data_IF_733527510456
#
_entry.id   IF_733527510456
#
_cell.length_a   1.000
_cell.length_b   1.000
_cell.length_c   1.000
_cell.angle_alpha   90.00
_cell.angle_beta   90.00
_cell.angle_gamma   90.00
#
_symmetry.space_group_name_H-M   'P 1'
#
loop_
_entity.id
_entity.type
_entity.pdbx_description
1 polymer ?
#
# COMPACT_ATOMS: atom_id res chain seq x y z
N UNK A 1 0.59 -0.30 10.28
CA UNK A 1 1.37 0.44 9.35
C UNK A 1 0.74 0.55 8.86
N UNK A 2 0.66 2.22 8.15
CA UNK A 2 -0.19 2.22 6.81
C UNK A 2 0.79 3.26 6.25
N UNK A 3 0.73 2.34 5.03
CA UNK A 3 1.60 2.56 4.04
C UNK A 3 0.98 2.96 2.68
N UNK A 4 2.22 4.67 2.29
CA UNK A 4 1.08 5.16 1.15
C UNK A 4 2.38 5.42 0.26
N UNK A 5 2.12 5.42 -1.46
CA UNK A 5 3.55 5.36 -1.99
C UNK A 5 2.60 6.44 -3.22
N UNK A 6 3.23 7.66 -3.48
CA UNK A 6 2.50 8.36 -4.56
C UNK A 6 2.67 7.82 -6.16
N UNK A 7 1.80 7.27 -6.54
CA UNK A 7 1.57 6.51 -7.53
C UNK A 7 1.49 7.43 -8.73
N UNK A 8 1.70 8.65 -8.49
CA UNK A 8 1.47 9.65 -9.79
C UNK A 8 0.07 10.24 -10.27
N UNK A 9 -0.32 10.70 -11.30
CA UNK A 9 -1.51 11.08 -11.77
C UNK A 9 -2.86 11.20 -10.27
N UNK A 10 -2.14 12.14 -9.10
CA UNK A 10 -3.54 12.19 -8.58
C UNK A 10 -4.15 11.12 -7.60
N UNK A 11 -2.82 9.87 -7.46
CA UNK A 11 -3.37 8.85 -6.83
C UNK A 11 -2.12 8.32 -6.18
N UNK A 12 -2.57 7.48 -4.70
CA UNK A 12 -1.83 6.68 -3.78
C UNK A 12 -1.57 5.49 -3.89
N UNK A 13 -0.88 4.94 -3.80
CA UNK A 13 -0.59 3.20 -3.63
C UNK A 13 -0.55 2.80 -2.33
N UNK A 14 -1.55 2.33 -1.62
CA UNK A 14 -2.22 2.00 -0.39
C UNK A 14 -2.46 0.85 0.19
N UNK A 15 -1.77 1.27 1.53
CA UNK A 15 -1.79 -0.66 2.41
C UNK A 15 -1.89 0.03 3.70
N UNK A 16 -2.47 -0.87 4.59
CA UNK A 16 -2.63 -1.17 5.99
C UNK A 16 -2.41 -2.66 6.54
N UNK A 17 -0.78 -2.04 7.03
CA UNK A 17 -0.26 -3.28 7.52
C UNK A 17 -0.19 -3.68 9.20
N UNK A 18 -0.52 -5.00 9.73
CA UNK A 18 -0.23 -5.04 10.84
C UNK A 18 0.68 -6.31 11.13
N UNK A 19 1.35 -6.28 12.24
CA UNK A 19 2.54 -7.15 12.92
C UNK A 19 1.89 -8.30 13.93
N UNK A 20 1.69 -9.43 13.39
CA UNK A 20 1.73 -10.06 14.94
C UNK A 20 2.71 -10.62 15.77
N UNK A 21 2.43 -11.27 16.87
CA UNK A 21 3.03 -11.76 17.91
C UNK A 21 4.39 -12.69 17.42
N UNK A 22 4.25 -13.44 16.47
CA UNK A 22 5.26 -14.16 15.67
C UNK A 22 5.84 -13.05 14.75
N UNK A 23 5.64 -12.39 14.05
CA UNK A 23 6.41 -10.75 13.80
C UNK A 23 6.04 -11.31 12.12
N UNK A 24 4.96 -11.50 11.73
CA UNK A 24 4.36 -12.24 10.20
C UNK A 24 3.48 -10.59 10.10
N UNK A 25 3.53 -9.85 8.84
CA UNK A 25 2.68 -8.79 8.52
C UNK A 25 1.84 -9.57 7.85
N UNK A 26 0.42 -8.97 7.98
CA UNK A 26 -0.75 -9.06 7.50
C UNK A 26 -1.35 -7.89 6.95
N UNK A 27 -2.48 -7.98 5.76
CA UNK A 27 -2.97 -6.99 5.36
C UNK A 27 -2.56 -6.74 3.76
N UNK A 28 -2.57 -7.58 3.30
CA UNK A 28 -2.25 -8.00 1.99
C UNK A 28 -3.38 -7.53 1.06
N UNK A 29 -4.48 -7.55 1.78
CA UNK A 29 -5.78 -7.56 0.99
C UNK A 29 -6.50 -6.15 1.16
N UNK A 30 -5.58 -5.50 1.30
CA UNK A 30 -5.71 -3.92 1.82
C UNK A 30 -5.03 -3.34 0.73
N UNK A 31 -4.32 -3.91 -0.17
CA UNK A 31 -3.48 -3.07 -1.52
C UNK A 31 -4.47 -2.49 -2.63
N UNK A 32 -4.37 -1.09 -2.78
CA UNK A 32 -5.00 -0.89 -3.59
C UNK A 32 -4.55 0.16 -4.32
N UNK A 33 -4.66 0.77 -5.56
CA UNK A 33 -4.50 2.28 -5.61
C UNK A 33 -5.68 2.79 -5.62
N UNK A 34 -5.54 4.05 -4.86
CA UNK A 34 -6.80 5.18 -4.13
C UNK A 34 -6.35 6.99 -4.54
N UNK A 35 -7.43 7.16 -4.61
CA UNK A 35 -7.26 8.83 -4.81
C UNK A 35 -7.44 9.18 -3.70
N UNK A 36 -6.38 10.30 -3.03
CA UNK A 36 -6.63 10.70 -1.48
C UNK A 36 -7.79 10.80 -0.96
N UNK A 37 -9.00 11.05 -1.57
CA UNK A 37 -9.97 11.51 -0.90
C UNK A 37 -10.55 10.04 -0.22
N UNK A 38 -10.47 9.24 -1.12
CA UNK A 38 -10.62 7.61 -0.61
C UNK A 38 -9.67 6.77 0.44
N UNK A 39 -8.80 7.59 0.24
CA UNK A 39 -7.41 7.06 1.46
C UNK A 39 -8.02 7.86 2.96
N UNK A 40 -8.84 8.97 2.84
CA UNK A 40 -9.40 9.74 3.85
C UNK A 40 -10.35 9.15 4.46
N UNK A 41 -11.23 8.26 3.76
CA UNK A 41 -12.21 7.45 4.19
C UNK A 41 -11.89 6.21 4.56
N UNK A 42 -10.66 5.33 4.16
CA UNK A 42 -10.35 4.09 4.96
C UNK A 42 -9.53 5.00 6.55
N UNK A 43 -9.13 5.83 6.00
CA UNK A 43 -8.86 6.66 7.69
C UNK A 43 -9.90 6.56 8.80
N UNK A 44 -10.72 6.86 8.74
CA UNK A 44 -11.93 7.31 9.59
C UNK A 44 -12.71 5.40 9.44
N UNK A 45 -11.88 4.70 9.15
CA UNK A 45 -12.50 3.38 9.51
C UNK A 45 -11.36 3.03 10.42
N UNK A 46 -10.41 3.01 10.55
CA UNK A 46 -9.49 2.93 11.47
C UNK A 46 -9.28 3.35 12.73
N UNK A 47 -9.07 2.46 13.75
CA UNK A 47 -8.79 3.22 15.33
C UNK A 47 -7.15 2.79 15.40
N UNK A 48 -6.88 3.46 16.56
CA UNK A 48 -5.63 3.60 17.65
C UNK A 48 -4.66 4.46 16.55
N UNK A 49 -3.19 3.64 16.68
CA UNK A 49 -2.03 4.26 16.57
C UNK A 49 -1.89 4.15 15.63
N UNK A 50 -0.82 4.27 14.82
CA UNK A 50 -0.01 3.68 13.40
C UNK A 50 0.87 4.61 13.10
N UNK A 51 1.84 4.05 12.75
CA UNK A 51 3.00 4.27 11.80
C UNK A 51 3.13 4.39 10.41
N UNK A 52 3.38 5.71 10.05
CA UNK A 52 3.31 6.10 8.67
C UNK A 52 4.38 5.97 7.83
N UNK A 53 4.57 5.51 6.10
CA UNK A 53 5.69 4.78 5.80
C UNK A 53 5.44 5.41 4.31
N UNK A 54 6.37 5.75 3.66
CA UNK A 54 6.10 6.09 2.02
C UNK A 54 6.55 7.14 1.67
N UNK A 55 6.48 7.72 0.50
CA UNK A 55 6.30 9.08 -0.21
C UNK A 55 4.90 10.13 -0.42
N UNK A 56 3.46 9.10 -0.42
CA UNK A 56 2.41 9.18 -0.23
C UNK A 56 2.20 10.05 0.70
N UNK A 57 2.55 10.01 1.71
CA UNK A 57 2.31 10.90 2.96
C UNK A 57 2.65 12.86 2.84
N UNK A 58 4.14 12.46 2.26
CA UNK A 58 5.21 13.72 2.18
C UNK A 58 4.23 14.22 0.65
N UNK A 59 3.83 13.80 -0.36
CA UNK A 59 3.04 14.33 -2.17
C UNK A 59 1.36 14.91 -1.28
N UNK A 60 0.71 14.72 -0.30
CA UNK A 60 -0.29 14.38 0.09
C UNK A 60 -0.64 14.94 1.55
N UNK A 61 0.47 16.14 2.17
CA UNK A 61 0.42 16.09 3.14
C UNK A 61 -1.31 16.42 4.50
N UNK A 62 -2.56 16.73 3.69
CA UNK A 62 -3.64 16.68 3.98
C UNK A 62 -4.36 15.25 4.00
N UNK A 63 -3.60 14.47 3.70
CA UNK A 63 -4.48 12.83 3.55
C UNK A 63 -4.70 12.62 5.52
N UNK A 64 -4.18 12.99 6.27
CA UNK A 64 -4.98 12.73 7.55
C UNK A 64 -5.53 13.74 8.05
N UNK A 65 -5.92 14.75 7.73
CA UNK A 65 -6.50 15.85 8.54
C UNK A 65 -7.78 15.43 8.96
N UNK A 66 -8.08 15.43 9.82
CA UNK A 66 -9.96 15.63 10.38
C UNK A 66 -9.43 13.69 10.64
N UNK A 67 -8.96 12.89 10.47
CA UNK A 67 -8.96 11.44 11.11
C UNK A 67 -8.60 11.45 12.47
N UNK A 68 -9.16 10.94 13.18
CA UNK A 68 -8.42 10.49 14.37
C UNK A 68 -7.93 9.33 15.19
N UNK A 69 -7.04 9.00 14.23
CA UNK A 69 -5.86 8.07 14.36
C UNK A 69 -4.67 9.14 14.93
N UNK A 70 -3.73 8.32 16.24
CA UNK A 70 -2.65 8.94 16.32
C UNK A 70 -1.48 8.08 15.07
N UNK A 71 -1.21 9.08 14.40
CA UNK A 71 -0.22 8.74 13.72
C UNK A 71 1.43 9.27 14.13
N UNK A 72 1.98 8.59 13.51
CA UNK A 72 3.76 8.12 14.12
C UNK A 72 4.21 8.30 12.53
N UNK A 73 5.14 9.52 12.17
CA UNK A 73 5.82 9.32 11.62
C UNK A 73 7.19 8.49 11.44
N UNK A 74 7.39 7.10 10.29
CA UNK A 74 8.19 6.07 10.36
C UNK A 74 9.57 6.51 9.47
N UNK A 75 9.39 7.36 9.35
CA UNK A 75 10.78 8.67 8.89
C UNK A 75 11.48 7.76 7.72
N UNK A 76 10.70 7.10 6.88
CA UNK A 76 10.90 5.70 6.40
C UNK A 76 9.93 6.17 4.45
N UNK A 77 10.81 6.35 3.60
CA UNK A 77 10.08 7.05 2.11
C UNK A 77 10.10 6.00 1.10
N UNK A 78 10.96 4.82 1.08
CA UNK A 78 11.24 3.87 0.31
C UNK A 78 11.71 2.63 0.62
N UNK A 79 10.96 1.34 0.37
CA UNK A 79 11.55 0.31 0.38
C UNK A 79 13.15 0.05 0.38
N UNK A 80 13.38 -0.82 1.66
CA UNK A 80 14.92 -1.30 1.38
C UNK A 80 15.12 -2.53 1.20
N UNK A 81 16.17 -3.23 0.14
CA UNK A 81 16.05 -4.89 0.34
C UNK A 81 16.75 -5.18 1.43
N UNK A 82 17.22 -4.87 2.28
CA UNK A 82 17.52 -5.62 3.70
C UNK A 82 16.14 -5.93 4.52
N UNK A 83 14.98 -5.14 4.44
CA UNK A 83 13.64 -5.52 4.90
C UNK A 83 12.74 -6.13 4.01
N UNK A 84 13.32 -6.62 2.78
CA UNK A 84 12.44 -7.77 1.81
C UNK A 84 13.10 -9.20 2.65
N UNK A 85 14.23 -9.21 3.08
CA UNK A 85 15.08 -10.59 3.39
C UNK A 85 14.22 -11.47 4.40
N UNK A 86 13.71 -10.71 5.74
CA UNK A 86 13.11 -11.76 6.52
C UNK A 86 11.70 -11.57 5.89
N UNK A 87 10.92 -11.35 4.85
CA UNK A 87 9.82 -11.73 4.56
C UNK A 87 10.00 -12.89 3.27
N UNK A 88 11.00 -12.66 2.44
CA UNK A 88 11.32 -13.96 1.59
C UNK A 88 11.62 -15.22 2.40
N UNK A 89 12.29 -15.27 3.51
CA UNK A 89 13.03 -16.20 4.27
C UNK A 89 11.46 -16.96 4.92
N UNK A 90 10.63 -15.93 5.24
CA UNK A 90 8.95 -16.58 5.69
C UNK A 90 8.27 -17.72 4.70
N UNK A 91 8.30 -16.69 3.66
CA UNK A 91 7.94 -17.45 2.89
C UNK A 91 8.06 -18.37 1.92
N UNK A 92 9.96 -18.62 2.08
CA UNK A 92 10.41 -20.09 1.72
C UNK A 92 10.19 -21.06 2.30
N UNK A 93 10.55 -20.76 4.07
CA UNK A 93 9.80 -21.73 4.96
C UNK A 93 8.51 -22.52 4.78
N UNK A 94 7.72 -21.39 4.79
CA UNK A 94 5.96 -21.71 4.40
C UNK A 94 6.13 -22.13 3.09
N UNK A 95 6.86 -22.41 1.85
CA UNK A 95 6.71 -23.37 1.32
C UNK A 95 5.84 -22.35 -0.26
N UNK A 96 5.76 -21.16 0.26
CA UNK A 96 5.13 -19.79 -1.04
C UNK A 96 6.30 -19.60 -1.76
N UNK A 97 6.68 -20.04 -2.80
CA UNK A 97 7.77 -20.08 -3.73
C UNK A 97 6.75 -20.37 -5.22
N UNK A 98 7.42 -19.48 -6.32
CA UNK A 98 6.80 -20.05 -7.44
C UNK A 98 8.29 -20.27 -8.16
N UNK A 99 7.82 -21.25 -9.31
CA UNK A 99 8.68 -21.09 -10.38
C UNK A 99 9.15 -19.85 -11.21
N UNK A 100 10.47 -19.38 -11.72
CA UNK A 100 10.81 -18.41 -12.41
C UNK A 100 9.76 -17.56 -13.47
N UNK A 101 9.45 -18.33 -14.27
CA UNK A 101 8.48 -17.89 -14.96
C UNK A 101 6.52 -17.58 -14.87
N UNK A 102 6.70 -17.68 -13.58
CA UNK A 102 5.35 -17.43 -12.76
C UNK A 102 6.01 -15.93 -11.95
N UNK A 103 7.15 -15.29 -11.83
CA UNK A 103 7.29 -14.17 -11.16
C UNK A 103 6.88 -13.20 -11.50
N UNK A 104 5.44 -12.43 -11.36
CA UNK A 104 5.15 -11.28 -11.79
C UNK A 104 4.72 -9.89 -11.19
N UNK A 105 4.69 -9.35 -11.58
CA UNK A 105 4.03 -7.78 -10.90
C UNK A 105 2.91 -7.72 -10.54
N UNK A 106 2.34 -7.17 -9.05
CA UNK A 106 1.26 -6.86 -8.49
C UNK A 106 0.65 -6.15 -9.58
N UNK A 107 -0.54 -6.07 -10.07
CA UNK A 107 -1.43 -5.15 -10.85
C UNK A 107 -2.47 -4.78 -9.86
N UNK A 108 -2.31 -3.98 -8.92
CA UNK A 108 -3.06 -3.04 -7.96
C UNK A 108 -4.54 -2.24 -9.23
N UNK A 109 -4.57 -2.05 -10.92
CA UNK A 109 -5.29 -1.15 -10.88
C UNK A 109 -6.45 -2.60 -11.63
N UNK A 110 -7.50 -2.56 -11.00
CA UNK A 110 -8.82 -3.02 -11.71
C UNK A 110 -9.27 -2.17 -12.74
N UNK A 111 -9.38 -0.94 -13.19
CA UNK A 111 -9.98 -0.47 -14.53
C UNK A 111 -9.18 -0.33 -15.26
N UNK A 112 -8.99 -1.00 -16.35
CA UNK A 112 -8.62 -0.16 -17.82
C UNK A 112 -9.82 0.60 -18.38
N UNK A 113 -9.27 1.60 -17.89
CA UNK A 113 -10.43 2.50 -18.58
C UNK A 113 -10.36 2.96 -20.04
N UNK A 114 -10.08 1.66 -21.04
CA UNK A 114 -10.76 1.97 -21.95
C UNK A 114 -12.10 2.99 -22.31
N UNK A 115 -12.05 3.80 -22.19
CA UNK A 115 -13.37 4.47 -23.06
C UNK A 115 -12.99 5.02 -24.71
N UNK A 116 -13.56 3.52 -25.29
CA UNK A 116 -13.26 4.12 -27.07
C UNK A 116 -13.96 5.56 -27.28
N UNK A 117 -13.40 6.17 -28.06
CA UNK A 117 -12.96 7.45 -28.24
C UNK A 117 -14.64 7.38 -29.50
N UNK A 118 -15.68 8.36 -28.93
CA UNK A 118 -16.49 7.62 -29.94
C UNK A 118 -16.54 8.75 -31.09
N UNK A 119 -16.41 8.08 -32.24
CA UNK A 119 -16.28 8.92 -33.81
C UNK A 119 -14.78 8.33 -34.83
N UNK A 120 -15.19 6.84 -34.92
CA UNK A 120 -14.68 6.08 -36.27
C UNK A 120 -15.64 5.39 -36.57
N UNK A 121 -16.72 5.61 -37.20
CA UNK A 121 -17.37 4.53 -38.39
C UNK A 121 -16.68 5.46 -39.77
#
# INVERSE_FOLDING_TARGET
MLAAIDARMGEVYWAEYQRDEQGVWHGEESEAVLKPEAVRERLQRLEGEWATVGTGWQAWPDLANGCGLTLVDGDIQLPEAQDMLPLACYLLTAGKTVAVEHAEPVYLRNEVAWKKLPGRE
#
